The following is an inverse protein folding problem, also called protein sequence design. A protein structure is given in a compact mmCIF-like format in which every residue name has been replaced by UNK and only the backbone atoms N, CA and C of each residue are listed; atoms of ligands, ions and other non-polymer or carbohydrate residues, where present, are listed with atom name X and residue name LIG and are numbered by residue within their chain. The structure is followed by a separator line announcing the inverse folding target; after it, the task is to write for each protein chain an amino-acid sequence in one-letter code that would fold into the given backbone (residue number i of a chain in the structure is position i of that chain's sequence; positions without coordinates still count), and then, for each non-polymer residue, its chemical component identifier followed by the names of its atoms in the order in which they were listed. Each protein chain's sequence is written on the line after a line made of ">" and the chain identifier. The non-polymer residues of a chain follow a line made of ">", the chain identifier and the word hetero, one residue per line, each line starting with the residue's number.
data_IF_509208753048
#
_entry.id   IF_509208753048
#
_cell.length_a   1.000
_cell.length_b   1.000
_cell.length_c   1.000
_cell.angle_alpha   90.00
_cell.angle_beta   90.00
_cell.angle_gamma   90.00
#
_symmetry.space_group_name_H-M   'P 1'
#
loop_
_entity.id
_entity.type
_entity.pdbx_description
1 polymer ?
#
# COMPACT_ATOMS: atom_id res chain seq x y z
N UNK A 1 4.02 -13.69 -15.92
CA UNK A 1 3.64 -12.92 -16.46
C UNK A 1 1.91 -13.27 -16.51
N UNK A 2 1.08 -12.57 -15.88
CA UNK A 2 -0.56 -12.61 -15.32
C UNK A 2 -1.40 -13.02 -16.70
N UNK A 3 -2.41 -13.76 -17.15
CA UNK A 3 -2.48 -13.98 -17.72
C UNK A 3 -3.77 -12.94 -18.71
N UNK A 4 -3.99 -11.98 -17.80
CA UNK A 4 -4.44 -10.76 -18.15
C UNK A 4 -3.85 -9.84 -19.29
N UNK A 5 -2.51 -9.93 -19.22
CA UNK A 5 -1.63 -9.27 -20.71
C UNK A 5 -2.22 -10.39 -21.80
N UNK A 6 -2.71 -11.37 -22.03
CA UNK A 6 -2.80 -12.00 -22.82
C UNK A 6 -3.41 -12.30 -24.04
N UNK A 7 -4.49 -11.62 -23.50
CA UNK A 7 -5.65 -11.96 -24.11
C UNK A 7 -6.18 -10.56 -24.93
N UNK A 8 -5.59 -10.53 -26.17
CA UNK A 8 -6.43 -9.80 -27.66
C UNK A 8 -6.76 -8.33 -27.81
N UNK A 9 -5.99 -7.53 -28.74
CA UNK A 9 -6.17 -6.48 -29.38
C UNK A 9 -6.94 -5.67 -29.31
N UNK A 10 -7.69 -5.36 -27.91
CA UNK A 10 -8.84 -4.42 -27.85
C UNK A 10 -8.22 -3.13 -27.49
N UNK A 11 -9.32 -2.33 -28.00
CA UNK A 11 -8.50 -0.71 -27.55
C UNK A 11 -9.70 -0.92 -26.05
N UNK A 12 -8.21 0.13 -25.47
CA UNK A 12 -8.25 0.09 -23.76
C UNK A 12 -8.82 1.83 -23.64
N UNK A 13 -9.47 2.24 -22.99
CA UNK A 13 -10.38 3.75 -22.55
C UNK A 13 -9.38 4.07 -21.51
N UNK A 14 -8.87 5.28 -21.29
CA UNK A 14 -8.24 4.93 -19.81
C UNK A 14 -8.76 6.73 -19.35
N UNK A 15 -9.46 7.12 -18.62
CA UNK A 15 -10.05 7.95 -18.14
C UNK A 15 -8.97 8.89 -17.05
N UNK A 16 -9.23 10.42 -17.25
CA UNK A 16 -8.98 11.20 -16.92
C UNK A 16 -7.21 11.24 -15.94
N UNK A 17 -6.48 10.11 -17.01
CA UNK A 17 -4.83 9.84 -16.85
C UNK A 17 -3.92 11.06 -16.98
N UNK A 18 -3.34 11.35 -16.47
CA UNK A 18 -2.65 12.59 -16.22
C UNK A 18 -1.52 12.42 -17.51
N UNK A 19 -0.82 13.92 -17.85
CA UNK A 19 0.46 13.50 -19.07
C UNK A 19 1.17 12.24 -18.75
N UNK A 20 1.78 13.01 -17.55
CA UNK A 20 2.88 11.76 -16.64
C UNK A 20 2.74 10.66 -16.56
N UNK A 21 1.63 10.28 -16.31
CA UNK A 21 0.91 8.70 -16.00
C UNK A 21 0.61 8.06 -16.79
N UNK A 22 0.52 8.73 -18.72
CA UNK A 22 0.47 7.80 -19.69
C UNK A 22 1.49 6.81 -20.59
N UNK A 23 2.71 6.79 -20.02
CA UNK A 23 3.54 5.80 -20.56
C UNK A 23 3.09 4.55 -19.83
N UNK A 24 3.03 4.84 -18.74
CA UNK A 24 2.89 3.60 -18.00
C UNK A 24 1.60 2.98 -17.90
N UNK A 25 0.86 3.74 -18.29
CA UNK A 25 -0.63 3.28 -18.50
C UNK A 25 -0.42 2.11 -20.10
N UNK A 26 0.78 2.65 -20.89
CA UNK A 26 0.78 1.61 -21.89
C UNK A 26 1.57 0.78 -21.89
N UNK A 27 2.63 0.88 -20.58
CA UNK A 27 3.49 -0.04 -20.57
C UNK A 27 2.05 -1.24 -19.87
N UNK A 28 1.02 -0.86 -19.23
CA UNK A 28 0.32 -1.97 -18.37
C UNK A 28 -0.43 -2.64 -19.45
N UNK A 29 -1.19 -1.86 -20.45
CA UNK A 29 -1.63 -2.60 -21.40
C UNK A 29 -1.35 -2.57 -23.07
N UNK A 30 -0.37 -3.36 -23.12
CA UNK A 30 0.10 -3.64 -24.58
C UNK A 30 -0.45 -3.21 -26.42
N UNK A 31 -2.12 -3.17 -26.17
CA UNK A 31 -2.87 -2.80 -27.09
C UNK A 31 -3.05 -1.14 -27.35
N UNK A 32 -3.85 -0.80 -27.68
CA UNK A 32 -4.47 0.38 -28.17
C UNK A 32 -4.93 1.33 -27.16
N UNK A 33 -4.23 2.10 -26.26
CA UNK A 33 -4.88 3.02 -25.40
C UNK A 33 -5.72 4.36 -25.56
N UNK A 34 -6.79 4.02 -25.48
CA UNK A 34 -7.27 5.93 -25.76
C UNK A 34 -7.92 7.09 -24.39
N UNK A 35 -6.49 7.75 -24.10
CA UNK A 35 -7.13 8.91 -23.17
C UNK A 35 -8.49 9.26 -23.70
N UNK A 36 -8.96 9.70 -22.44
CA UNK A 36 -10.03 10.38 -22.51
C UNK A 36 -10.82 10.89 -21.25
N UNK A 37 -11.31 12.10 -21.31
CA UNK A 37 -11.73 13.05 -20.25
C UNK A 37 -13.15 12.91 -19.45
N UNK A 38 -13.95 11.89 -20.17
CA UNK A 38 -15.68 11.12 -19.59
C UNK A 38 -15.64 10.18 -20.00
N UNK A 39 -16.67 9.60 -18.99
CA UNK A 39 -17.07 8.14 -19.48
C UNK A 39 -18.08 7.66 -20.55
N UNK A 40 -18.43 9.22 -21.33
CA UNK A 40 -19.61 8.85 -22.34
C UNK A 40 -18.45 8.55 -23.60
N UNK A 41 -17.32 8.68 -23.64
CA UNK A 41 -16.57 8.65 -24.52
C UNK A 41 -16.12 7.22 -24.65
N UNK A 42 -16.57 6.30 -23.64
CA UNK A 42 -16.01 4.88 -23.48
C UNK A 42 -17.21 4.21 -24.07
N UNK A 43 -17.40 3.56 -25.49
CA UNK A 43 -18.21 2.64 -25.92
C UNK A 43 -19.03 1.49 -25.20
N UNK A 44 -19.94 1.26 -25.82
CA UNK A 44 -20.24 -0.25 -24.85
C UNK A 44 -19.77 -1.80 -24.80
N UNK A 45 -19.63 -2.36 -24.28
CA UNK A 45 -18.60 -3.50 -24.04
C UNK A 45 -16.92 -2.92 -23.98
N UNK A 46 -16.69 -2.07 -23.85
CA UNK A 46 -15.36 -1.74 -24.03
C UNK A 46 -14.54 -2.07 -22.90
N UNK A 47 -13.18 -1.86 -22.29
CA UNK A 47 -12.42 -1.87 -21.23
C UNK A 47 -11.99 -0.43 -20.94
N UNK A 48 -12.49 -0.07 -19.88
CA UNK A 48 -11.87 1.13 -18.84
C UNK A 48 -11.45 1.18 -17.73
N UNK A 49 -9.97 1.85 -18.27
CA UNK A 49 -9.02 1.57 -17.18
C UNK A 49 -9.50 2.81 -15.93
N UNK A 50 -9.05 2.73 -15.21
CA UNK A 50 -9.73 3.79 -13.54
C UNK A 50 -8.03 3.94 -13.02
N UNK A 51 -7.93 5.15 -12.02
CA UNK A 51 -7.23 4.89 -10.83
C UNK A 51 -8.09 4.76 -9.92
N UNK A 52 -7.39 3.48 -8.55
CA UNK A 52 -8.11 3.45 -7.49
C UNK A 52 -9.70 3.11 -7.38
N UNK A 53 -10.83 3.20 -6.56
CA UNK A 53 -11.92 3.44 -6.68
C UNK A 53 -12.60 4.77 -7.12
N UNK A 54 -13.20 4.75 -7.62
CA UNK A 54 -14.01 6.14 -8.17
C UNK A 54 -15.27 6.20 -7.82
N UNK A 55 -15.89 7.06 -7.30
CA UNK A 55 -17.52 7.22 -6.37
C UNK A 55 -18.02 7.18 -7.39
N UNK A 56 -18.39 7.71 -8.74
CA UNK A 56 -19.54 7.71 -9.70
C UNK A 56 -18.57 7.29 -11.38
N UNK A 57 -19.22 6.09 -11.61
CA UNK A 57 -19.24 6.41 -13.20
C UNK A 57 -20.82 6.15 -13.88
N UNK A 58 -21.37 7.18 -13.50
CA UNK A 58 -22.51 7.28 -14.32
C UNK A 58 -22.84 8.04 -15.04
N UNK A 59 -23.56 7.34 -16.38
CA UNK A 59 -22.99 7.57 -17.71
C UNK A 59 -22.40 6.52 -18.28
N UNK A 60 -21.56 5.59 -17.63
CA UNK A 60 -21.14 4.56 -18.68
C UNK A 60 -21.78 3.85 -19.43
N UNK A 61 -21.74 3.60 -20.67
CA UNK A 61 -21.95 2.67 -21.69
C UNK A 61 -22.09 1.54 -21.15
N UNK A 62 -23.74 0.53 -21.25
CA UNK A 62 -23.46 -0.96 -20.69
C UNK A 62 -22.47 -1.42 -20.96
N UNK A 63 -22.26 -2.85 -20.38
CA UNK A 63 -21.34 -3.72 -20.44
C UNK A 63 -19.97 -3.22 -20.79
N UNK A 64 -19.40 -2.42 -20.00
CA UNK A 64 -18.08 -1.61 -19.98
C UNK A 64 -17.58 -2.76 -19.21
N UNK A 65 -16.17 -3.27 -19.07
CA UNK A 65 -15.20 -3.65 -18.10
C UNK A 65 -14.10 -2.75 -17.45
N UNK A 66 -14.67 -2.29 -16.41
CA UNK A 66 -13.97 -1.39 -15.17
C UNK A 66 -12.69 -2.26 -14.94
N UNK A 67 -11.35 -1.93 -15.64
CA UNK A 67 -9.99 -2.37 -14.42
C UNK A 67 -9.56 -0.54 -13.95
N UNK A 68 -9.52 -2.02 -12.87
CA UNK A 68 -8.48 -0.64 -11.36
C UNK A 68 -7.24 -0.64 -11.74
N UNK A 69 -6.45 0.31 -11.15
CA UNK A 69 -5.10 0.47 -11.11
C UNK A 69 -4.67 1.25 -9.90
N UNK A 70 -3.94 1.22 -9.02
CA UNK A 70 -3.00 1.54 -8.14
C UNK A 70 -1.41 1.82 -8.16
N UNK A 71 -1.22 2.22 -7.18
CA UNK A 71 0.55 2.35 -6.94
C UNK A 71 0.67 0.71 -6.73
N UNK A 72 1.77 0.06 -6.69
CA UNK A 72 1.68 -0.96 -6.32
C UNK A 72 2.73 -1.04 -4.41
N UNK A 73 3.07 -1.91 -3.77
CA UNK A 73 3.60 -2.41 -2.39
C UNK A 73 4.86 -1.61 -2.66
N UNK A 74 5.59 -2.03 -3.45
CA UNK A 74 7.35 -1.54 -3.09
C UNK A 74 7.43 -0.42 -4.36
N UNK A 75 7.07 0.88 -4.10
CA UNK A 75 6.85 2.04 -4.41
C UNK A 75 8.09 3.36 -5.25
N UNK A 76 8.56 3.51 -4.13
CA UNK A 76 9.22 4.35 -4.16
C UNK A 76 10.54 4.71 -3.03
N UNK A 77 11.25 5.75 -3.20
CA UNK A 77 12.05 6.31 -1.63
C UNK A 77 12.17 7.79 -1.76
N UNK A 78 11.30 7.57 -0.87
CA UNK A 78 10.15 9.36 -0.52
C UNK A 78 8.72 9.05 -0.73
N UNK A 79 8.19 10.06 -0.30
CA UNK A 79 6.26 10.33 -0.11
C UNK A 79 6.47 10.34 -1.88
N UNK A 80 5.00 9.60 -1.57
CA UNK A 80 3.98 10.22 -3.06
C UNK A 80 3.91 11.79 -3.36
N UNK A 81 3.76 11.92 -2.01
CA UNK A 81 3.51 13.63 -2.12
C UNK A 81 4.51 14.16 -3.20
N UNK A 82 5.67 14.09 -2.47
CA UNK A 82 6.89 14.67 -3.61
C UNK A 82 7.27 14.61 -4.93
N UNK A 83 5.91 13.66 -5.74
CA UNK A 83 6.09 13.68 -7.16
C UNK A 83 6.90 12.29 -7.58
N UNK A 84 7.50 11.61 -6.20
CA UNK A 84 8.16 10.62 -6.58
C UNK A 84 7.55 9.61 -7.58
N UNK A 85 8.05 9.47 -9.09
CA UNK A 85 7.83 8.63 -10.02
C UNK A 85 7.39 7.39 -9.04
N UNK A 86 6.55 6.01 -9.41
CA UNK A 86 6.54 5.06 -9.20
C UNK A 86 7.05 3.84 -9.63
N UNK A 87 7.68 3.12 -8.93
CA UNK A 87 8.15 1.32 -9.69
C UNK A 87 7.48 0.71 -9.87
N UNK A 88 6.20 0.58 -9.47
CA UNK A 88 5.10 -0.47 -9.52
C UNK A 88 3.78 0.21 -9.22
N UNK A 89 2.71 -0.28 -10.19
CA UNK A 89 1.37 -0.54 -10.19
C UNK A 89 0.99 -1.69 -10.28
N UNK A 90 -0.43 -1.83 -9.28
CA UNK A 90 -1.35 -3.16 -9.95
C UNK A 90 -2.32 -2.65 -10.63
N UNK A 91 -2.61 -4.01 -11.52
CA UNK A 91 -3.47 -3.91 -12.58
C UNK A 91 -4.65 -4.70 -11.88
N UNK A 92 -6.20 -4.62 -11.89
CA UNK A 92 -6.95 -5.54 -10.97
C UNK A 92 -8.00 -5.00 -11.89
N UNK A 93 -9.00 -6.36 -12.73
CA UNK A 93 -10.34 -6.36 -13.00
C UNK A 93 -11.22 -7.29 -12.62
N UNK A 94 -11.28 -7.13 -11.41
CA UNK A 94 -12.18 -7.99 -10.67
C UNK A 94 -12.76 -6.68 -9.64
N UNK A 95 -11.58 -6.35 -8.92
CA UNK A 95 -12.11 -4.83 -7.64
C UNK A 95 -10.62 -4.41 -7.20
N UNK A 96 -10.53 -4.66 -5.42
CA UNK A 96 -9.45 -3.55 -5.52
C UNK A 96 -9.07 -4.18 -4.37
N UNK A 97 -7.70 -4.53 -4.05
CA UNK A 97 -6.91 -4.92 -3.03
C UNK A 97 -7.40 -4.92 -1.81
N UNK A 98 -7.72 -3.46 -1.60
CA UNK A 98 -8.03 -2.97 -0.53
C UNK A 98 -9.56 -2.95 0.17
N UNK A 99 -10.30 -3.42 -1.27
CA UNK A 99 -11.68 -3.25 -0.59
C UNK A 99 -11.70 -4.39 -0.46
N UNK A 100 -12.61 -4.94 0.87
CA UNK A 100 -12.84 -6.18 1.35
C UNK A 100 -14.20 -6.47 1.26
N UNK A 101 -15.04 -5.25 0.81
CA UNK A 101 -16.33 -5.46 0.50
C UNK A 101 -17.16 -6.84 -0.70
N UNK A 102 -15.92 -6.77 -1.68
CA UNK A 102 -15.92 -7.60 -2.77
C UNK A 102 -14.92 -8.40 -3.20
N UNK A 103 -14.85 -9.41 -3.53
CA UNK A 103 -13.51 -10.00 -4.37
C UNK A 103 -12.35 -9.12 -5.28
N UNK A 104 -11.13 -9.08 -5.23
CA UNK A 104 -10.13 -8.60 -6.13
C UNK A 104 -9.43 -9.44 -6.73
N UNK A 105 -8.17 -9.48 -7.93
CA UNK A 105 -7.87 -10.43 -8.73
C UNK A 105 -6.50 -11.00 -7.67
N UNK A 106 -6.09 -9.69 -6.87
CA UNK A 106 -5.14 -10.31 -5.80
C UNK A 106 -5.72 -11.31 -4.61
N UNK A 107 -7.23 -11.29 -4.35
CA UNK A 107 -7.75 -11.91 -3.35
C UNK A 107 -7.95 -13.42 -4.04
N UNK A 108 -8.13 -13.30 -5.49
CA UNK A 108 -8.32 -14.86 -6.27
C UNK A 108 -7.18 -15.21 -6.55
N UNK A 109 -6.03 -14.58 -6.50
CA UNK A 109 -4.74 -15.18 -6.77
C UNK A 109 -4.23 -16.00 -5.89
N UNK A 110 -4.43 -14.89 -4.48
CA UNK A 110 -3.86 -16.06 -3.32
C UNK A 110 -4.91 -17.02 -2.83
N UNK A 111 -6.25 -17.10 -3.32
CA UNK A 111 -7.11 -18.12 -2.43
C UNK A 111 -6.82 -19.38 -3.75
N UNK A 112 -6.46 -19.31 -4.52
CA UNK A 112 -6.47 -20.25 -6.13
C UNK A 112 -5.30 -20.84 -6.49
N UNK A 113 -4.51 -19.71 -6.22
CA UNK A 113 -3.33 -20.18 -6.94
C UNK A 113 -1.38 -21.14 -6.37
N UNK A 114 -1.83 -22.45 -6.59
CA UNK A 114 -0.68 -23.23 -6.06
C UNK A 114 0.58 -22.39 -6.56
N UNK A 115 1.51 -22.48 -5.95
CA UNK A 115 2.83 -21.57 -6.09
C UNK A 115 3.72 -22.71 -6.74
N UNK A 116 4.93 -23.37 -7.39
CA UNK A 116 5.95 -24.08 -7.20
C UNK A 116 6.86 -23.18 -6.64
N UNK A 117 7.76 -24.54 -6.14
CA UNK A 117 8.96 -24.54 -5.55
C UNK A 117 10.15 -23.17 -5.93
N UNK A 118 9.52 -23.22 -7.16
CA UNK A 118 10.85 -22.12 -7.91
C UNK A 118 10.23 -20.74 -7.79
N UNK A 119 8.45 -20.03 -7.47
CA UNK A 119 8.49 -19.22 -6.91
C UNK A 119 8.51 -18.35 -5.87
N UNK A 120 8.13 -20.10 -5.04
CA UNK A 120 8.10 -19.37 -3.97
C UNK A 120 9.43 -19.48 -3.06
N UNK A 121 10.59 -19.80 -3.43
CA UNK A 121 11.85 -19.24 -3.42
C UNK A 121 12.32 -18.21 -3.61
N UNK A 122 11.92 -17.69 -4.83
CA UNK A 122 12.41 -16.24 -5.51
C UNK A 122 11.39 -15.25 -4.38
N UNK A 123 10.04 -15.98 -3.23
CA UNK A 123 9.25 -14.96 -2.68
C UNK A 123 10.58 -14.99 -1.46
N UNK A 124 10.50 -16.13 -1.11
CA UNK A 124 11.73 -15.87 0.11
C UNK A 124 12.93 -15.05 -0.32
N UNK A 125 13.35 -15.33 -1.30
CA UNK A 125 14.67 -14.05 -1.29
C UNK A 125 14.35 -12.56 -1.97
N UNK A 126 13.43 -12.49 -1.82
CA UNK A 126 12.58 -11.06 -2.40
C UNK A 126 12.12 -10.47 -1.08
N UNK A 127 11.59 -11.47 -0.26
CA UNK A 127 11.54 -11.04 1.22
C UNK A 127 12.65 -10.52 2.09
N UNK A 128 13.48 -11.78 2.06
CA UNK A 128 14.70 -11.59 2.81
C UNK A 128 15.67 -10.26 2.36
N UNK A 129 15.70 -9.97 1.17
CA UNK A 129 16.49 -8.78 1.02
C UNK A 129 15.74 -7.57 0.68
N UNK A 130 14.29 -7.67 0.83
CA UNK A 130 13.50 -6.44 1.70
C UNK A 130 13.38 -5.68 2.98
N UNK A 131 13.57 -6.91 3.43
CA UNK A 131 14.26 -6.84 5.40
C UNK A 131 15.24 -6.35 5.44
N UNK A 132 16.13 -7.06 4.72
CA UNK A 132 17.98 -6.74 5.17
C UNK A 132 17.78 -5.35 4.54
N UNK A 133 16.91 -4.77 3.34
CA UNK A 133 17.58 -3.02 2.47
C UNK A 133 16.80 -2.20 3.74
N UNK A 134 16.35 -3.10 4.70
CA UNK A 134 15.34 -1.67 4.92
C UNK A 134 13.95 -1.05 5.01
N UNK A 135 13.57 -1.55 3.55
CA UNK A 135 12.99 -0.98 2.87
C UNK A 135 11.39 -0.74 3.40
N UNK A 136 10.57 0.07 3.18
CA UNK A 136 9.29 0.44 3.27
C UNK A 136 8.26 1.21 2.17
N UNK A 137 7.31 1.30 1.74
CA UNK A 137 6.29 1.60 1.03
C UNK A 137 7.13 3.12 0.64
N UNK A 138 7.93 3.80 1.27
CA UNK A 138 8.11 5.31 1.08
C UNK A 138 9.54 5.64 1.14
N UNK A 139 10.07 4.23 2.32
CA UNK A 139 11.74 4.68 2.33
C UNK A 139 12.22 5.81 3.10
N UNK A 140 11.69 6.47 4.00
CA UNK A 140 11.78 7.84 4.39
C UNK A 140 12.70 7.70 5.58
N UNK A 141 13.78 8.39 5.69
CA UNK A 141 14.77 8.42 6.51
C UNK A 141 14.28 8.97 7.62
N UNK A 142 14.67 8.42 9.19
CA UNK A 142 14.84 8.80 10.37
C UNK A 142 15.24 8.43 11.56
N UNK A 143 15.47 8.87 13.08
CA UNK A 143 15.82 8.71 13.76
C UNK A 143 16.12 7.42 14.42
N UNK A 144 17.25 6.60 15.21
CA UNK A 144 17.20 5.49 15.88
C UNK A 144 15.22 6.27 17.21
N UNK A 145 15.21 4.60 17.45
CA UNK A 145 14.38 4.42 18.27
C UNK A 145 14.81 3.79 19.62
N UNK A 146 14.94 4.11 20.82
CA UNK A 146 15.27 3.51 22.49
C UNK A 146 14.25 2.79 23.08
N UNK A 147 13.98 1.59 22.61
CA UNK A 147 13.39 0.61 23.84
C UNK A 147 13.12 1.26 25.14
N UNK A 148 11.90 1.63 25.94
CA UNK A 148 12.13 1.79 27.59
C UNK A 148 12.65 1.38 28.05
N UNK A 149 12.22 -0.25 28.53
CA UNK A 149 13.33 -1.30 28.94
C UNK A 149 13.67 -2.44 28.43
N UNK A 150 14.38 -3.58 28.80
CA UNK A 150 14.34 -4.87 28.84
C UNK A 150 13.10 -5.39 28.88
N UNK A 151 12.78 -6.53 28.71
CA UNK A 151 11.54 -7.19 28.59
C UNK A 151 10.01 -6.71 28.57
N UNK A 152 9.71 -5.47 28.70
CA UNK A 152 8.32 -4.60 28.33
C UNK A 152 7.85 -4.94 26.83
N UNK A 153 6.90 -6.01 26.51
CA UNK A 153 6.52 -5.52 25.65
C UNK A 153 5.99 -4.23 24.62
N UNK A 154 6.49 -3.88 23.57
CA UNK A 154 5.86 -2.61 23.22
C UNK A 154 5.17 -2.87 21.68
N UNK A 155 4.52 -2.44 21.67
CA UNK A 155 3.15 -2.11 20.99
C UNK A 155 3.28 -1.24 20.18
N UNK A 156 3.11 -1.11 18.58
CA UNK A 156 3.19 -0.14 17.91
C UNK A 156 1.70 0.29 17.10
N UNK A 157 1.03 0.92 17.10
CA UNK A 157 -0.38 1.35 16.54
C UNK A 157 0.06 2.30 15.46
N UNK A 158 -0.75 1.99 14.48
CA UNK A 158 -0.35 2.53 13.47
C UNK A 158 -1.50 4.01 12.37
N UNK A 159 -1.30 5.17 12.74
CA UNK A 159 -2.47 6.41 12.01
C UNK A 159 -1.99 5.75 10.28
N UNK A 160 -3.55 6.69 10.23
CA UNK A 160 -3.90 6.23 8.67
C UNK A 160 -4.65 7.86 8.82
N UNK A 161 -4.48 8.25 7.01
CA UNK A 161 -5.11 9.09 6.77
C UNK A 161 -7.04 8.64 6.87
N UNK A 162 -7.31 8.93 7.70
CA UNK A 162 -8.87 8.55 7.89
C UNK A 162 -10.00 8.84 6.56
N UNK A 163 -9.46 9.69 5.47
CA UNK A 163 -10.09 9.41 4.03
C UNK A 163 -9.47 8.95 3.13
N UNK A 164 -8.72 7.99 3.90
CA UNK A 164 -7.94 6.83 2.20
C UNK A 164 -9.22 5.67 1.96
N UNK A 165 -9.41 5.55 1.18
CA UNK A 165 -10.14 5.12 0.29
C UNK A 165 -10.18 2.88 1.24
N UNK A 166 -9.06 2.41 1.64
CA UNK A 166 -8.71 1.45 2.37
C UNK A 166 -9.08 1.19 3.78
N UNK A 167 -9.73 2.27 4.11
CA UNK A 167 -10.31 2.49 5.59
C UNK A 167 -12.06 2.85 4.73
N UNK A 168 -12.20 3.20 3.87
CA UNK A 168 -13.70 3.20 3.91
C UNK A 168 -14.10 2.12 3.17
N UNK A 169 -13.83 1.35 2.20
CA UNK A 169 -13.79 -0.31 1.80
C UNK A 169 -13.00 -1.37 2.60
N UNK A 170 -12.22 -0.81 3.82
CA UNK A 170 -11.33 -2.45 4.43
C UNK A 170 -12.07 -1.88 5.74
N UNK A 171 -12.08 -0.89 6.46
CA UNK A 171 -12.63 -0.54 7.89
C UNK A 171 -13.57 -1.44 8.16
N UNK A 172 -14.08 -2.42 9.35
CA UNK A 172 -14.54 -3.31 9.42
C UNK A 172 -15.34 -2.32 10.95
N UNK A 173 -14.40 -3.14 11.98
CA UNK A 173 -14.86 -2.58 13.91
C UNK A 173 -14.76 -1.12 13.87
N UNK A 174 -13.23 -1.01 13.46
CA UNK A 174 -12.61 0.36 13.83
C UNK A 174 -12.29 1.61 12.58
N UNK A 175 -12.84 2.98 12.37
CA UNK A 175 -12.24 3.66 11.16
C UNK A 175 -11.54 4.70 11.27
N UNK A 176 -11.54 4.71 12.62
CA UNK A 176 -10.91 6.37 13.34
C UNK A 176 -9.36 6.12 13.93
N UNK A 177 -8.86 6.96 13.81
CA UNK A 177 -7.37 6.52 14.88
C UNK A 177 -7.46 7.08 16.03
N UNK A 178 -7.94 7.50 16.53
CA UNK A 178 -8.46 7.52 18.19
C UNK A 178 -9.09 6.07 18.25
N UNK A 179 -9.72 5.68 17.80
CA UNK A 179 -10.95 4.57 18.54
C UNK A 179 -9.96 3.25 18.19
N UNK A 180 -9.03 3.49 17.36
CA UNK A 180 -8.33 2.17 17.36
C UNK A 180 -7.44 2.22 18.40
N UNK A 181 -6.64 3.16 18.71
CA UNK A 181 -5.81 3.78 20.10
C UNK A 181 -6.20 3.24 20.70
N UNK A 182 -7.77 3.67 21.51
CA UNK A 182 -8.67 3.31 22.55
C UNK A 182 -8.65 1.80 22.58
N UNK A 183 -9.21 1.13 21.37
CA UNK A 183 -8.98 -0.50 21.79
C UNK A 183 -8.28 -1.38 21.56
N UNK A 184 -6.69 -0.49 21.93
CA UNK A 184 -5.46 -0.99 21.69
C UNK A 184 -4.89 -1.01 22.80
N UNK A 185 -5.45 -0.02 23.55
CA UNK A 185 -5.11 0.36 25.31
C UNK A 185 -5.82 -0.35 25.77
N UNK A 186 -7.17 -0.55 25.73
CA UNK A 186 -8.01 -1.37 26.42
C UNK A 186 -7.90 -3.24 26.22
N UNK A 187 -6.89 -3.63 25.07
CA UNK A 187 -6.93 -4.75 24.98
C UNK A 187 -5.04 -5.05 25.78
N UNK A 188 -4.30 -4.06 25.40
CA UNK A 188 -2.86 -3.98 25.64
C UNK A 188 -2.43 -3.25 27.27
N UNK A 189 -2.98 -3.68 28.12
CA UNK A 189 -2.81 -2.40 28.95
C UNK A 189 -1.45 -2.81 30.34
N UNK A 190 -0.89 -3.61 30.26
CA UNK A 190 0.28 -3.18 30.52
C UNK A 190 1.65 -3.36 29.40
N UNK A 191 1.54 -3.17 28.43
CA UNK A 191 2.72 -3.23 27.69
C UNK A 191 2.71 -1.56 27.27
N UNK A 192 3.71 -1.39 27.03
CA UNK A 192 4.68 -0.09 26.11
C UNK A 192 3.90 0.09 25.05
N UNK A 193 2.69 1.25 24.62
CA UNK A 193 2.05 1.09 23.47
C UNK A 193 2.59 2.65 23.32
N UNK A 194 3.01 2.55 21.70
CA UNK A 194 3.82 3.64 20.37
C UNK A 194 2.61 3.83 19.46
N UNK A 195 2.05 5.11 19.57
CA UNK A 195 1.33 5.62 18.57
C UNK A 195 2.20 6.35 17.08
N UNK A 196 2.48 5.91 16.14
CA UNK A 196 2.85 6.58 15.14
C UNK A 196 1.93 6.90 14.09
N UNK A 197 1.98 8.31 14.24
CA UNK A 197 0.64 9.02 13.23
C UNK A 197 1.26 8.90 11.50
N UNK A 198 0.30 8.81 10.75
CA UNK A 198 0.80 8.69 9.65
C UNK A 198 1.39 10.11 8.75
N UNK A 199 2.62 9.55 8.02
CA UNK A 199 3.69 11.09 7.80
C UNK A 199 3.07 11.64 7.04
N UNK A 200 2.01 11.75 6.20
CA UNK A 200 1.42 13.00 5.36
C UNK A 200 0.38 14.01 6.12
N UNK A 201 -0.02 13.36 7.07
CA UNK A 201 -0.93 13.85 8.30
C UNK A 201 0.69 14.63 9.08
N UNK A 202 1.74 14.08 9.25
CA UNK A 202 2.49 15.22 10.19
C UNK A 202 3.46 16.04 9.48
N UNK A 203 3.43 15.75 8.02
CA UNK A 203 3.72 16.56 6.93
C UNK A 203 3.14 17.91 6.90
N UNK A 204 1.57 17.74 7.12
CA UNK A 204 0.38 18.65 6.93
C UNK A 204 0.13 18.92 5.52
N UNK A 205 0.26 17.62 4.79
CA UNK A 205 -0.23 17.39 3.76
C UNK A 205 -1.67 16.64 3.64
N UNK A 206 -2.21 16.25 4.64
CA UNK A 206 -3.76 15.73 5.03
C UNK A 206 -4.02 16.40 6.21
N UNK A 207 -5.34 16.26 6.05
CA UNK A 207 -5.63 16.32 7.79
C UNK A 207 -5.53 15.42 8.32
N UNK A 208 -5.46 15.78 9.81
CA UNK A 208 -5.54 15.46 10.71
C UNK A 208 -6.70 14.53 11.39
N UNK A 209 -6.94 13.61 11.67
CA UNK A 209 -8.11 12.80 12.09
C UNK A 209 -8.85 13.25 13.20
N UNK A 210 -9.71 13.10 13.98
CA UNK A 210 -10.42 13.51 15.18
C UNK A 210 -9.60 13.32 16.11
N UNK A 211 -9.68 14.26 16.93
CA UNK A 211 -9.30 14.17 18.20
C UNK A 211 -7.65 13.42 18.16
N UNK A 212 -7.23 13.25 17.39
CA UNK A 212 -5.53 12.97 17.51
C UNK A 212 -4.26 13.90 18.37
N UNK A 213 -4.78 15.18 18.35
CA UNK A 213 -3.66 15.70 19.24
C UNK A 213 -4.35 14.78 21.21
N UNK A 214 -5.40 14.41 21.34
CA UNK A 214 -5.38 13.61 22.28
C UNK A 214 -4.73 12.27 22.36
N UNK A 215 -4.14 11.81 21.70
CA UNK A 215 -2.96 10.48 21.64
C UNK A 215 -2.40 10.22 22.43
N UNK A 216 -1.93 11.09 23.57
CA UNK A 216 -1.04 10.56 24.44
C UNK A 216 -2.06 10.17 25.79
N UNK A 217 -3.14 10.71 25.38
CA UNK A 217 -4.27 9.65 26.52
C UNK A 217 -4.43 8.18 26.37
N UNK A 218 -3.99 8.15 25.28
CA UNK A 218 -3.96 6.83 25.38
C UNK A 218 -3.05 5.65 24.82
N UNK A 219 -1.63 6.20 24.58
CA UNK A 219 -0.49 5.68 24.49
C UNK A 219 0.72 5.95 25.09
N UNK A 220 1.65 5.56 25.54
CA UNK A 220 3.17 5.73 26.21
C UNK A 220 3.36 7.08 25.14
N UNK A 221 3.40 6.73 24.11
CA UNK A 221 4.92 7.20 23.32
C UNK A 221 4.16 7.99 21.93
N UNK A 222 4.32 9.12 21.41
CA UNK A 222 4.04 9.22 19.80
C UNK A 222 5.21 9.74 19.44
N UNK A 223 5.14 8.97 18.18
CA UNK A 223 6.70 8.49 17.71
C UNK A 223 6.76 9.49 15.92
N UNK A 224 7.38 10.53 15.45
CA UNK A 224 7.34 10.71 14.41
C UNK A 224 8.25 10.70 13.59
N UNK A 225 9.25 11.39 14.32
CA UNK A 225 10.63 11.22 13.79
C UNK A 225 11.28 9.94 13.46
N UNK A 226 10.50 9.17 14.10
CA UNK A 226 11.68 7.44 13.73
C UNK A 226 11.35 7.03 12.25
N UNK A 227 12.29 6.22 11.74
CA UNK A 227 11.37 5.58 10.29
C UNK A 227 10.55 4.47 10.40
N UNK A 228 9.79 4.08 9.81
CA UNK A 228 8.82 2.97 9.77
C UNK A 228 9.55 1.46 10.34
N UNK A 229 10.81 1.43 9.50
CA UNK A 229 11.25 0.36 9.25
C UNK A 229 12.07 0.24 10.60
N UNK A 230 12.59 1.11 11.43
CA UNK A 230 13.44 0.90 12.69
C UNK A 230 12.25 0.34 13.43
N UNK A 231 11.11 1.45 13.51
CA UNK A 231 10.37 0.91 14.20
C UNK A 231 9.36 -0.42 14.12
N UNK A 232 9.51 -1.12 13.12
CA UNK A 232 9.13 -2.54 12.96
C UNK A 232 10.55 -3.58 13.28
N UNK A 233 11.52 -3.14 13.01
CA UNK A 233 12.79 -4.02 13.80
C UNK A 233 12.38 -4.07 15.41
N UNK A 234 12.10 -3.28 15.68
CA UNK A 234 12.32 -2.46 17.41
C UNK A 234 11.13 -3.04 17.95
N UNK A 235 9.89 -3.00 17.62
CA UNK A 235 8.82 -3.53 18.14
C UNK A 235 8.18 -4.84 17.77
N UNK A 236 7.00 -5.69 19.19
CA UNK A 236 7.05 -6.92 19.12
C UNK A 236 5.98 -7.24 18.39
N UNK A 237 5.11 -6.20 18.53
CA UNK A 237 3.60 -6.56 17.62
C UNK A 237 2.75 -4.94 17.06
N UNK A 238 2.59 -5.11 15.97
CA UNK A 238 2.00 -4.03 15.12
C UNK A 238 0.67 -4.39 15.22
N UNK A 239 -0.62 -3.20 15.49
CA UNK A 239 -1.48 -2.91 15.17
C UNK A 239 -2.26 -2.13 14.25
N UNK A 240 -2.98 -2.71 13.23
CA UNK A 240 -3.49 -1.39 12.22
C UNK A 240 -4.83 -1.51 11.92
N UNK A 241 -5.59 -0.67 11.28
CA UNK A 241 -6.59 -1.21 10.49
C UNK A 241 -6.74 -1.70 9.61
N UNK A 242 -5.88 -0.69 8.48
CA UNK A 242 -5.96 -1.17 7.23
C UNK A 242 -3.92 -0.74 6.28
N UNK A 243 -3.46 -0.17 7.29
CA UNK A 243 -2.20 0.25 7.00
C UNK A 243 -1.21 -0.90 5.98
N UNK A 244 -0.79 -0.38 4.71
CA UNK A 244 0.06 -1.47 4.58
C UNK A 244 1.34 -1.64 5.25
N UNK A 245 1.77 -0.92 6.49
CA UNK A 245 2.46 -1.29 7.50
C UNK A 245 2.49 -2.63 8.12
N UNK A 246 1.30 -3.16 7.88
CA UNK A 246 0.98 -4.23 8.91
C UNK A 246 1.53 -5.77 7.68
N UNK A 247 1.45 -5.92 6.63
CA UNK A 247 2.12 -6.04 5.67
C UNK A 247 3.61 -6.14 5.90
N UNK A 248 4.17 -4.92 5.87
CA UNK A 248 5.21 -4.56 5.97
C UNK A 248 6.41 -5.57 7.48
N UNK A 249 5.12 -5.24 8.27
CA UNK A 249 5.48 -6.15 9.67
C UNK A 249 5.88 -7.84 9.67
N UNK A 250 5.04 -8.01 8.79
CA UNK A 250 4.47 -9.61 8.56
C UNK A 250 6.03 -9.75 7.70
N UNK A 251 6.23 -9.15 7.09
CA UNK A 251 7.53 -9.51 6.01
C UNK A 251 9.12 -9.64 7.15
N UNK A 252 8.95 -9.25 8.06
CA UNK A 252 10.03 -8.97 9.44
C UNK A 252 9.61 -9.77 10.64
N UNK A 253 8.35 -10.56 10.33
CA UNK A 253 7.72 -11.98 11.29
C UNK A 253 7.66 -11.27 12.48
N UNK A 254 7.14 -10.13 12.68
CA UNK A 254 6.42 -9.42 13.83
C UNK A 254 4.81 -9.81 13.85
N UNK A 255 4.72 -9.81 14.92
CA UNK A 255 3.22 -10.65 15.77
C UNK A 255 2.25 -8.93 14.58
N UNK A 256 1.35 -9.36 14.01
CA UNK A 256 0.19 -8.35 13.55
C UNK A 256 -1.17 -8.14 13.77
N UNK A 257 -1.68 -7.60 14.11
CA UNK A 257 -3.95 -7.10 14.60
C UNK A 257 -3.93 -6.41 13.71
N UNK A 258 -5.04 -7.62 12.84
CA UNK A 258 -6.00 -5.99 12.16
C UNK A 258 -7.28 -5.58 12.68
N UNK A 259 -7.32 -5.01 12.59
CA UNK A 259 -9.13 -4.24 13.51
C UNK A 259 -9.43 -4.05 11.69
N UNK A 260 -9.31 -3.85 10.65
CA UNK A 260 -9.99 -3.84 9.74
C UNK A 260 -9.36 -5.53 8.81
N UNK A 261 -9.70 -5.02 7.91
CA UNK A 261 -9.56 -6.53 6.97
C UNK A 261 -8.89 -6.09 5.21
N UNK A 262 -7.27 -5.63 5.41
CA UNK A 262 -6.08 -4.96 4.71
C UNK A 262 -5.91 -6.37 3.59
N UNK A 263 -5.53 -6.21 3.08
CA UNK A 263 -5.51 -7.44 1.97
C UNK A 263 -4.85 -8.78 2.26
N UNK A 264 -4.05 -9.02 3.14
CA UNK A 264 -3.21 -9.37 4.03
C UNK A 264 -3.51 -10.75 5.28
N UNK A 265 -4.88 -10.13 5.70
CA UNK A 265 -5.79 -10.26 6.77
C UNK A 265 -6.38 -11.85 5.97
N UNK A 266 -7.12 -12.23 7.19
CA UNK A 266 -7.95 -13.69 7.07
C UNK A 266 -7.46 -15.24 6.47
N UNK A 267 -5.80 -14.91 6.40
CA UNK A 267 -5.24 -15.71 5.88
C UNK A 267 -4.60 -16.55 6.78
N UNK A 268 -4.28 -16.40 7.77
CA UNK A 268 -3.87 -16.99 9.24
C UNK A 268 -2.76 -16.92 9.76
N UNK A 269 -1.99 -15.54 8.73
CA UNK A 269 -1.15 -15.10 8.85
C UNK A 269 -1.17 -13.69 10.50
N UNK A 270 -2.10 -13.18 10.52
CA UNK A 270 -2.74 -12.05 11.55
C UNK A 270 -3.71 -12.62 12.72
N UNK A 271 -3.48 -11.56 13.50
CA UNK A 271 -4.79 -11.83 14.94
C UNK A 271 -5.71 -10.74 14.22
N UNK A 272 -6.39 -11.60 13.49
CA UNK A 272 -7.86 -10.61 13.03
C UNK A 272 -9.02 -10.14 13.86
N UNK A 273 -9.44 -8.98 14.00
CA UNK A 273 -10.64 -8.98 15.28
C UNK A 273 -12.14 -9.42 14.01
N UNK A 274 -12.02 -8.79 12.43
CA UNK A 274 -13.08 -9.37 11.85
C UNK A 274 -13.02 -10.51 10.73
N UNK A 275 -13.56 -11.29 10.68
CA UNK A 275 -13.46 -12.47 9.55
C UNK A 275 -14.05 -11.93 8.29
N UNK A 276 -12.90 -12.23 6.96
CA UNK A 276 -13.72 -12.72 5.89
C UNK A 276 -14.00 -13.82 5.28
N UNK A 277 -15.32 -13.86 5.24
CA UNK A 277 -15.92 -15.60 4.52
C UNK A 277 -15.29 -15.85 3.31
N UNK A 278 -14.65 -15.05 2.40
CA UNK A 278 -14.34 -15.37 1.45
C UNK A 278 -13.02 -15.96 0.81
N UNK A 279 -12.30 -15.02 2.16
CA UNK A 279 -10.78 -15.56 2.46
C UNK A 279 -11.05 -17.41 3.45
N UNK A 280 -10.88 -18.64 2.74
CA UNK A 280 -10.51 -19.60 3.66
C UNK A 280 -9.22 -20.64 3.15
N UNK A 281 -8.67 -20.39 2.72
CA UNK A 281 -7.28 -20.83 2.53
C UNK A 281 -6.33 -20.11 3.74
N UNK A 282 -5.76 -21.23 4.31
CA UNK A 282 -4.37 -20.70 4.85
C UNK A 282 -2.96 -20.61 4.10
N UNK A 283 -2.60 -19.25 4.33
CA UNK A 283 -1.23 -18.81 3.98
C UNK A 283 0.15 -18.86 4.20
N UNK A 284 1.19 -19.54 3.91
CA UNK A 284 2.66 -19.28 4.35
C UNK A 284 2.87 -17.76 4.01
N UNK A 285 4.47 -17.05 4.77
CA UNK A 285 4.16 -15.46 4.13
C UNK A 285 5.06 -15.44 3.36
N UNK A 286 5.64 -16.56 2.45
CA UNK A 286 6.30 -17.05 1.49
C UNK A 286 4.96 -16.81 0.29
N UNK A 287 4.26 -17.21 0.12
CA UNK A 287 2.74 -17.51 -0.97
C UNK A 287 2.26 -16.15 -0.89
N UNK A 288 2.34 -15.36 0.59
CA UNK A 288 1.57 -14.02 0.45
C UNK A 288 2.26 -12.77 -0.10
N UNK A 289 3.97 -13.27 -0.13
CA UNK A 289 4.88 -12.49 -1.04
C UNK A 289 4.70 -12.65 -2.36
N UNK A 290 4.67 -14.03 -2.86
CA UNK A 290 4.22 -14.58 -4.23
C UNK A 290 2.88 -14.12 -4.74
N UNK A 291 2.20 -14.12 -4.46
CA UNK A 291 0.62 -13.54 -4.28
C UNK A 291 0.58 -11.86 -4.87
N UNK A 292 1.74 -11.21 -3.74
CA UNK A 292 1.06 -9.70 -3.46
C UNK A 292 2.77 -9.22 -4.55
N UNK A 293 3.81 -9.60 -4.04
CA UNK A 293 4.81 -8.90 -5.34
C UNK A 293 5.75 -9.69 -6.27
N UNK A 294 5.29 -10.93 -6.69
CA UNK A 294 5.46 -11.45 -7.44
C UNK A 294 4.61 -11.00 -8.65
N UNK A 295 3.51 -11.88 -8.23
CA UNK A 295 2.34 -12.36 -9.25
C UNK A 295 1.52 -10.73 -10.08
N UNK A 296 0.77 -10.22 -8.55
CA UNK A 296 -0.20 -9.29 -9.02
C UNK A 296 0.84 -7.68 -9.42
N UNK A 297 1.57 -7.14 -8.54
CA UNK A 297 1.99 -5.70 -9.26
C UNK A 297 2.94 -6.42 -11.25
N UNK A 298 2.86 -5.03 -11.47
CA UNK A 298 3.52 -4.69 -12.50
C UNK A 298 4.81 -3.49 -11.59
N UNK A 299 5.98 -4.12 -12.33
CA UNK A 299 7.05 -3.37 -12.10
C UNK A 299 7.50 -2.46 -13.25
N UNK A 300 7.64 -1.05 -13.47
CA UNK A 300 8.81 -0.22 -14.30
C UNK A 300 10.28 -0.07 -13.81
N UNK A 301 10.75 0.08 -14.86
CA UNK A 301 12.41 0.70 -14.50
C UNK A 301 12.14 2.32 -14.50
N UNK A 302 13.36 3.11 -14.14
CA UNK A 302 13.44 4.41 -13.90
C UNK A 302 12.69 5.46 -14.99
N UNK A 303 13.15 5.23 -16.41
CA UNK A 303 13.01 6.08 -17.82
C UNK A 303 11.26 5.51 -17.57
N UNK A 304 10.52 4.69 -17.30
CA UNK A 304 8.92 4.26 -17.40
C UNK A 304 8.84 3.53 -18.80
N UNK A 305 10.19 3.07 -19.35
CA UNK A 305 9.72 2.60 -20.83
C UNK A 305 9.62 1.00 -20.66
N UNK A 306 9.91 0.33 -20.07
CA UNK A 306 9.70 -1.10 -19.80
C UNK A 306 9.76 -1.36 -18.67
N UNK A 307 9.00 -2.69 -18.65
CA UNK A 307 8.72 -3.30 -17.18
C UNK A 307 9.77 -4.43 -17.53
N UNK A 308 10.06 -4.32 -15.72
CA UNK A 308 11.46 -5.15 -15.00
C UNK A 308 10.51 -6.08 -13.78
N UNK A 309 11.18 -6.95 -13.46
CA UNK A 309 10.88 -7.82 -12.49
C UNK A 309 10.85 -7.10 -10.96
N UNK A 310 10.09 -7.87 -10.23
CA UNK A 310 10.47 -7.43 -8.82
C UNK A 310 11.51 -6.99 -8.15
N UNK A 311 12.70 -8.12 -8.36
CA UNK A 311 13.94 -8.04 -8.10
C UNK A 311 14.72 -7.20 -8.63
N UNK A 312 14.51 -6.46 -10.09
CA UNK A 312 15.33 -6.04 -10.58
C UNK A 312 14.72 -4.75 -10.40
N UNK A 313 13.01 -4.05 -9.91
CA UNK A 313 12.76 -3.02 -8.59
C UNK A 313 12.92 -2.92 -7.26
N UNK A 314 12.90 -3.93 -6.66
CA UNK A 314 14.25 -4.01 -5.88
C UNK A 314 15.67 -3.79 -5.65
N UNK A 315 16.13 -4.14 -6.68
CA UNK A 315 17.85 -4.05 -7.06
C UNK A 315 18.15 -2.22 -7.44
N UNK A 316 17.23 -1.68 -7.93
CA UNK A 316 16.73 -0.37 -8.53
C UNK A 316 16.67 0.76 -7.51
N UNK A 317 15.71 0.37 -6.01
CA UNK A 317 15.40 1.02 -4.70
C UNK A 317 16.37 1.12 -4.08
N UNK A 318 17.39 -0.25 -4.14
CA UNK A 318 18.38 0.01 -2.95
C UNK A 318 19.41 0.82 -3.34
N UNK A 319 19.58 0.83 -4.91
CA UNK A 319 20.73 1.57 -5.41
C UNK A 319 19.87 3.41 -5.01
N UNK A 320 18.71 3.71 -5.55
CA UNK A 320 18.62 4.79 -4.92
C UNK A 320 18.05 5.63 -3.50
N UNK A 321 18.02 4.24 -2.99
CA UNK A 321 18.31 4.81 -1.20
C UNK A 321 19.68 4.83 -1.17
N UNK A 322 20.59 4.41 -1.38
CA UNK A 322 21.68 4.90 -1.21
C UNK A 322 22.20 6.33 -2.04
N UNK A 323 21.77 6.64 -3.20
CA UNK A 323 22.24 7.75 -3.98
C UNK A 323 21.26 9.16 -2.95
N UNK A 324 20.15 9.12 -2.53
CA UNK A 324 19.59 9.66 -1.96
C UNK A 324 20.23 10.45 -0.66
N UNK A 325 20.49 9.31 0.15
CA UNK A 325 21.06 10.06 1.78
C UNK A 325 20.00 10.03 2.32
N UNK A 326 20.21 10.26 3.58
CA UNK A 326 19.18 9.72 4.73
C UNK A 326 18.54 11.69 5.08
N UNK A 327 18.82 12.26 4.34
CA UNK A 327 18.57 13.98 4.28
C UNK A 327 17.51 14.36 3.65
N UNK A 328 16.06 14.38 3.80
CA UNK A 328 15.21 15.11 2.82
C UNK A 328 15.59 16.86 2.43
N UNK A 329 16.38 17.54 1.35
CA UNK A 329 16.78 18.23 1.12
C UNK A 329 16.20 19.46 1.75
N UNK A 330 15.73 20.77 2.41
CA UNK A 330 15.35 21.90 2.29
C UNK A 330 14.61 22.53 1.56
N UNK A 331 15.02 22.29 0.04
CA UNK A 331 14.20 23.09 -1.07
C UNK A 331 13.00 21.72 -1.37
N UNK A 332 13.28 20.56 -1.07
CA UNK A 332 11.91 19.63 -0.85
C UNK A 332 10.80 20.29 0.11
N UNK A 333 10.75 20.48 1.41
CA UNK A 333 9.99 21.52 1.97
C UNK A 333 9.69 22.69 1.21
N UNK A 334 10.38 23.56 0.65
CA UNK A 334 9.69 24.32 -0.14
C UNK A 334 8.67 24.17 -0.84
N UNK A 335 10.00 23.20 -2.31
CA UNK A 335 8.67 22.75 -3.03
C UNK A 335 6.96 22.29 -3.00
N UNK A 336 6.84 21.47 -1.56
CA UNK A 336 6.01 20.64 -1.04
C UNK A 336 4.95 22.06 -1.05
N UNK A 337 5.54 23.62 -0.19
CA UNK A 337 4.21 24.26 -0.05
C UNK A 337 4.52 24.66 -1.81
N UNK A 338 4.80 25.51 -2.65
CA UNK A 338 4.55 25.84 -4.08
C UNK A 338 3.40 24.48 -4.49
N UNK A 339 3.93 22.82 -4.14
CA UNK A 339 2.95 21.90 -4.75
C UNK A 339 1.55 22.30 -4.29
N UNK A 340 1.22 22.78 -2.79
CA UNK A 340 -0.04 22.73 -2.73
C UNK A 340 -0.46 23.41 -3.16
N UNK A 341 -0.30 24.82 -3.85
CA UNK A 341 -0.77 26.18 -3.92
C UNK A 341 -1.13 25.94 -5.99
N UNK A 342 -0.11 25.06 -6.76
CA UNK A 342 -0.33 24.72 -8.01
C UNK A 342 -1.03 23.43 -8.33
N UNK A 343 -0.88 22.74 -7.69
CA UNK A 343 -1.84 21.13 -8.06
C UNK A 343 -2.75 20.45 -7.43
N UNK A 344 -3.44 21.36 -6.85
CA UNK A 344 -4.76 21.47 -6.16
C UNK A 344 -5.36 20.11 -5.50
N UNK A 345 -4.05 19.21 -4.96
CA UNK A 345 -4.45 17.98 -4.47
C UNK A 345 -4.73 18.27 -2.90
N UNK A 346 -6.23 18.01 -3.23
CA UNK A 346 -7.09 18.04 -1.86
C UNK A 346 -7.12 16.47 -1.52
#
# INVERSE_FOLDING_TARGET
>A
MTKLLTQVEQEVFALRFSAWKRPYVQLCFPGRVRFVDSVTQVPAGARLVVWGVRDSLEGLAPNVQVVHVEDGFLRSVGLGADLVRPLSWVVDDCGMYFDATRPSRLESILQSTEFDGVVIDRARDLRTKIVAARLSKYNIAGGAWRRPSAGVRCVLVIGQVETDASLFFGAVSVRRNMDLLRAVRAQCKDDYIIYKPHPDVVAGMRNAGIDEHSARTWCDEVVVDVSISEMLDAVDEVHVMTSLTGFEALLRGKRVQCHGLPFYAGWGLTHDVARCPRRTRRLTIDELVAGSLLVYPLYFDRSGERCISAEDALGVLQAWKATAGDVVPWWRCLFRIILRLVVGVR
#
